data_IF_311746852312
#
_entry.id   IF_311746852312
#
_cell.length_a   1.000
_cell.length_b   1.000
_cell.length_c   1.000
_cell.angle_alpha   90.00
_cell.angle_beta   90.00
_cell.angle_gamma   90.00
#
_symmetry.space_group_name_H-M   'P 1'
#
loop_
_entity.id
_entity.type
_entity.pdbx_description
1 polymer ?
#
# COMPACT_ATOMS: atom_id res chain seq x y z
N UNK A 1 14.57 -67.65 -49.49
CA UNK A 1 14.66 -67.66 -50.79
C UNK A 1 16.21 -66.48 -51.10
N UNK A 2 17.03 -66.51 -51.37
CA UNK A 2 18.28 -65.46 -51.86
C UNK A 2 18.77 -64.49 -51.26
N UNK A 3 19.68 -64.10 -50.61
CA UNK A 3 21.30 -63.83 -51.18
C UNK A 3 21.18 -62.73 -51.85
N UNK A 4 22.20 -62.03 -51.88
CA UNK A 4 23.92 -62.30 -51.62
C UNK A 4 23.80 -60.70 -51.78
N UNK A 5 24.77 -60.03 -51.47
CA UNK A 5 26.42 -60.23 -51.36
C UNK A 5 26.80 -58.70 -51.33
N UNK A 6 27.38 -58.77 -50.34
CA UNK A 6 28.82 -57.72 -50.44
C UNK A 6 29.22 -56.49 -51.45
N UNK A 7 30.02 -55.02 -51.24
CA UNK A 7 31.34 -55.43 -50.76
C UNK A 7 31.81 -54.04 -50.47
N UNK A 8 32.61 -53.82 -49.19
CA UNK A 8 33.80 -53.08 -48.78
C UNK A 8 34.81 -52.71 -50.66
N UNK A 9 35.58 -52.12 -50.46
CA UNK A 9 36.65 -51.44 -49.86
C UNK A 9 37.32 -50.22 -49.33
N UNK A 10 38.32 -50.50 -48.44
CA UNK A 10 38.85 -49.25 -47.69
C UNK A 10 40.04 -48.41 -48.69
N UNK A 11 40.89 -47.69 -47.97
CA UNK A 11 42.05 -46.85 -48.08
C UNK A 11 41.81 -45.48 -48.36
N UNK A 12 42.30 -44.33 -47.99
CA UNK A 12 43.88 -44.32 -47.13
C UNK A 12 44.04 -43.51 -46.25
N UNK A 13 44.76 -43.37 -45.12
CA UNK A 13 45.50 -42.30 -44.09
C UNK A 13 46.28 -41.22 -45.10
N UNK A 14 45.84 -39.77 -44.74
CA UNK A 14 47.43 -38.86 -44.68
C UNK A 14 47.00 -38.17 -43.73
N UNK A 15 47.92 -38.06 -42.89
CA UNK A 15 48.73 -37.33 -41.99
C UNK A 15 49.33 -35.92 -42.02
N UNK A 16 48.74 -34.86 -41.43
CA UNK A 16 49.66 -33.67 -42.00
C UNK A 16 49.34 -32.83 -40.45
N UNK A 17 50.74 -32.59 -39.88
CA UNK A 17 50.86 -32.36 -38.74
C UNK A 17 50.95 -30.69 -38.70
N UNK A 18 50.42 -29.79 -37.78
CA UNK A 18 50.50 -28.70 -38.06
C UNK A 18 50.31 -27.77 -36.50
N UNK A 19 51.66 -27.15 -36.05
CA UNK A 19 51.88 -26.83 -35.03
C UNK A 19 50.69 -25.16 -35.16
N UNK A 20 50.33 -25.17 -34.60
CA UNK A 20 49.62 -24.13 -34.40
C UNK A 20 50.03 -23.51 -32.99
N UNK A 21 50.86 -22.23 -32.32
CA UNK A 21 50.99 -21.67 -31.11
C UNK A 21 49.71 -21.42 -30.42
N UNK A 22 50.21 -21.77 -29.26
CA UNK A 22 49.06 -21.28 -27.72
C UNK A 22 49.41 -20.10 -28.05
N UNK A 23 48.65 -18.85 -28.20
CA UNK A 23 48.60 -17.78 -28.12
C UNK A 23 47.36 -17.37 -26.63
N UNK A 24 48.11 -17.66 -25.27
CA UNK A 24 47.06 -17.09 -24.66
C UNK A 24 46.72 -15.58 -24.70
N UNK A 25 45.91 -15.94 -24.72
CA UNK A 25 44.90 -14.10 -24.31
C UNK A 25 44.14 -14.45 -23.10
N UNK A 26 44.38 -13.76 -22.02
CA UNK A 26 43.65 -14.01 -20.82
C UNK A 26 42.65 -12.67 -20.95
N UNK A 27 41.54 -13.58 -22.22
CA UNK A 27 40.42 -12.85 -21.83
C UNK A 27 39.87 -12.77 -20.23
N UNK A 28 40.09 -11.44 -19.86
CA UNK A 28 39.23 -10.64 -18.77
C UNK A 28 37.89 -11.77 -18.77
N UNK A 29 37.73 -12.69 -18.26
CA UNK A 29 35.97 -12.87 -17.86
C UNK A 29 35.95 -12.03 -17.18
N UNK A 30 35.41 -10.85 -17.26
CA UNK A 30 33.98 -10.00 -16.46
C UNK A 30 32.79 -11.13 -16.61
N UNK A 31 32.91 -12.27 -15.39
CA UNK A 31 31.92 -12.52 -14.63
C UNK A 31 30.88 -11.78 -14.89
N UNK A 32 30.25 -11.39 -15.70
CA UNK A 32 28.94 -10.46 -15.51
C UNK A 32 27.48 -11.47 -15.11
N UNK A 33 28.10 -11.61 -13.42
CA UNK A 33 27.06 -12.60 -12.42
C UNK A 33 25.53 -11.68 -13.17
N UNK A 34 24.71 -12.43 -14.01
CA UNK A 34 23.32 -12.34 -14.23
C UNK A 34 22.94 -12.50 -12.99
N UNK A 35 22.47 -11.49 -12.42
CA UNK A 35 22.08 -11.45 -11.07
C UNK A 35 20.13 -11.84 -11.44
N UNK A 36 19.83 -12.74 -11.10
CA UNK A 36 18.50 -12.89 -11.22
C UNK A 36 17.49 -11.99 -10.68
N UNK A 37 16.37 -11.86 -10.83
CA UNK A 37 15.24 -10.99 -11.04
C UNK A 37 14.24 -11.32 -10.01
N UNK A 38 14.27 -10.58 -9.00
CA UNK A 38 13.31 -10.90 -7.47
C UNK A 38 12.13 -10.86 -8.21
N UNK A 39 11.74 -9.56 -8.82
CA UNK A 39 10.65 -8.89 -9.26
C UNK A 39 10.57 -7.71 -10.32
N UNK A 40 9.47 -7.68 -11.17
CA UNK A 40 9.45 -6.45 -11.91
C UNK A 40 7.91 -5.95 -12.10
N UNK A 41 7.72 -4.35 -11.72
CA UNK A 41 6.37 -3.79 -11.61
C UNK A 41 6.49 -2.29 -12.27
N UNK A 42 5.36 -2.22 -12.76
CA UNK A 42 4.72 -1.09 -14.26
C UNK A 42 4.51 -0.01 -12.61
N UNK A 43 5.02 1.29 -12.93
CA UNK A 43 4.52 2.36 -12.18
C UNK A 43 4.37 3.44 -12.34
N UNK A 44 4.02 5.00 -12.07
CA UNK A 44 3.72 5.87 -13.02
C UNK A 44 5.10 6.52 -13.52
N UNK A 45 6.23 5.89 -13.13
CA UNK A 45 7.62 6.47 -13.83
C UNK A 45 8.35 5.52 -14.29
N UNK A 46 7.64 4.48 -14.54
CA UNK A 46 7.90 3.41 -15.90
C UNK A 46 8.22 2.10 -15.21
N UNK A 47 8.40 1.21 -15.58
CA UNK A 47 9.25 -0.35 -15.08
C UNK A 47 10.31 -0.33 -14.48
N UNK A 48 10.14 -0.63 -13.04
CA UNK A 48 10.92 -1.11 -11.96
C UNK A 48 11.14 -3.01 -12.13
N UNK A 49 12.77 -2.89 -12.13
CA UNK A 49 13.07 -4.41 -11.95
C UNK A 49 14.10 -4.61 -10.91
N UNK A 50 13.52 -5.37 -9.79
CA UNK A 50 14.36 -5.69 -8.78
C UNK A 50 15.38 -6.70 -8.67
N UNK A 51 16.24 -6.49 -8.59
CA UNK A 51 17.75 -7.84 -8.40
C UNK A 51 17.37 -8.73 -7.51
N UNK A 52 17.94 -9.75 -8.23
CA UNK A 52 17.94 -10.86 -6.98
C UNK A 52 18.76 -10.44 -5.85
N UNK A 53 19.00 -10.23 -4.93
CA UNK A 53 20.14 -9.82 -3.76
C UNK A 53 20.79 -10.74 -3.35
N UNK A 54 22.11 -10.55 -3.35
CA UNK A 54 23.54 -11.76 -2.98
C UNK A 54 23.21 -12.38 -1.83
N UNK A 55 22.47 -11.87 -0.80
CA UNK A 55 22.12 -11.93 0.68
C UNK A 55 20.80 -12.05 0.79
N UNK A 56 20.40 -11.44 2.07
CA UNK A 56 19.36 -11.10 2.72
C UNK A 56 18.57 -10.08 2.09
N UNK A 57 17.07 -9.98 1.70
CA UNK A 57 16.80 -8.35 1.05
C UNK A 57 16.67 -7.12 1.68
N UNK A 58 17.21 -6.21 1.73
CA UNK A 58 17.45 -5.36 2.61
C UNK A 58 16.15 -4.59 1.76
N UNK A 59 14.98 -3.76 2.71
CA UNK A 59 13.93 -2.93 2.40
C UNK A 59 14.12 -2.00 3.32
N UNK A 60 13.65 -0.96 2.64
CA UNK A 60 12.94 0.39 3.39
C UNK A 60 11.56 0.58 2.95
N UNK A 61 10.62 1.01 3.74
CA UNK A 61 9.00 1.61 3.48
C UNK A 61 8.92 2.62 3.60
N UNK A 62 8.71 3.88 2.67
CA UNK A 62 8.61 4.91 3.32
C UNK A 62 7.21 5.47 2.60
N UNK A 63 6.08 4.58 1.94
CA UNK A 63 4.58 4.83 1.05
C UNK A 63 3.67 4.73 2.96
N UNK A 64 2.40 5.24 2.38
CA UNK A 64 1.77 5.29 3.62
C UNK A 64 1.42 3.74 3.59
N UNK A 65 1.50 2.35 4.58
CA UNK A 65 1.36 1.63 4.95
C UNK A 65 2.07 0.80 4.43
N UNK A 66 2.93 1.22 4.00
CA UNK A 66 3.84 0.01 2.61
C UNK A 66 4.35 -1.08 3.63
N UNK A 67 5.00 -0.72 4.58
CA UNK A 67 5.70 -1.17 5.85
C UNK A 67 4.62 -2.20 6.25
N UNK A 68 3.84 -2.71 6.50
CA UNK A 68 2.52 -3.04 6.47
C UNK A 68 2.13 -4.31 5.49
N UNK A 69 2.38 -3.92 4.20
CA UNK A 69 2.34 -4.77 2.79
C UNK A 69 3.05 -5.42 3.10
N UNK A 70 4.50 -5.29 3.27
CA UNK A 70 5.99 -6.02 2.75
C UNK A 70 5.76 -7.35 4.34
N UNK A 71 5.11 -6.34 5.63
CA UNK A 71 5.32 -7.74 6.46
C UNK A 71 4.26 -8.46 6.57
N UNK A 72 2.94 -8.32 5.64
CA UNK A 72 1.97 -9.60 5.70
C UNK A 72 2.47 -10.61 4.59
N UNK A 73 3.56 -10.60 3.39
CA UNK A 73 4.14 -11.01 2.91
C UNK A 73 5.44 -11.80 3.41
N UNK A 74 5.78 -11.67 4.53
CA UNK A 74 6.74 -12.01 5.29
C UNK A 74 8.25 -11.36 5.06
N UNK A 75 8.17 -10.01 4.51
CA UNK A 75 9.38 -9.63 4.63
C UNK A 75 9.02 -8.24 5.59
N UNK A 76 10.62 -8.32 6.38
CA UNK A 76 10.76 -7.50 7.30
C UNK A 76 11.21 -6.17 7.07
N UNK A 77 11.08 -4.69 6.74
CA UNK A 77 11.50 -3.71 6.55
C UNK A 77 13.01 -3.30 7.56
N UNK A 78 13.60 -3.21 7.11
CA UNK A 78 14.79 -2.56 7.54
C UNK A 78 15.02 -1.04 8.10
N UNK A 79 13.82 -0.13 7.15
CA UNK A 79 13.51 1.07 7.52
C UNK A 79 12.52 1.29 7.42
N UNK A 80 11.70 2.48 8.67
CA UNK A 80 10.23 2.72 7.76
C UNK A 80 9.96 4.28 7.88
N UNK A 81 9.22 4.80 7.20
CA UNK A 81 8.62 5.88 7.61
C UNK A 81 7.74 5.74 8.37
N UNK A 82 7.63 6.74 9.48
CA UNK A 82 6.05 6.82 10.45
C UNK A 82 5.25 7.92 10.10
N UNK A 83 4.53 7.47 8.92
CA UNK A 83 3.63 8.38 8.79
C UNK A 83 2.49 8.63 9.63
N UNK A 84 2.19 7.61 10.71
CA UNK A 84 0.37 8.02 11.52
C UNK A 84 1.18 8.41 12.98
N UNK A 85 2.80 8.70 13.07
CA UNK A 85 3.52 8.78 14.67
C UNK A 85 2.89 7.62 15.31
N UNK A 86 2.77 6.20 14.99
CA UNK A 86 2.95 5.21 15.74
C UNK A 86 3.87 4.41 16.91
N UNK A 87 5.36 5.54 16.65
CA UNK A 87 6.14 5.79 17.46
C UNK A 87 7.58 4.54 17.65
N UNK A 88 8.37 4.68 17.90
CA UNK A 88 9.72 3.68 18.02
C UNK A 88 8.71 2.24 18.63
N UNK A 89 8.18 2.41 20.20
CA UNK A 89 7.25 1.12 21.08
C UNK A 89 6.37 -0.02 19.99
N UNK A 90 6.14 0.87 18.97
CA UNK A 90 4.65 -0.28 17.87
C UNK A 90 6.09 0.14 16.41
N UNK A 91 7.47 0.13 16.67
CA UNK A 91 8.45 -0.20 15.56
C UNK A 91 7.78 0.93 13.96
N UNK A 92 6.90 1.76 14.36
CA UNK A 92 6.54 2.66 13.30
C UNK A 92 5.67 2.40 12.54
N UNK A 93 4.68 1.27 13.02
CA UNK A 93 3.28 -0.07 12.34
C UNK A 93 2.91 0.41 13.06
N UNK A 94 1.42 -0.01 12.45
CA UNK A 94 -0.08 -0.25 14.15
C UNK A 94 0.32 -1.22 14.95
N UNK A 95 -0.28 -1.71 16.16
CA UNK A 95 -0.17 -2.55 16.92
C UNK A 95 -0.54 -3.72 16.54
N UNK A 96 -1.11 -3.74 15.51
CA UNK A 96 -1.74 -4.99 14.64
C UNK A 96 -0.69 -5.83 14.15
N UNK A 97 0.63 -4.66 13.49
CA UNK A 97 1.53 -5.44 12.77
C UNK A 97 2.96 -5.42 13.68
N UNK A 98 2.88 -4.76 14.85
CA UNK A 98 4.11 -4.66 15.55
C UNK A 98 5.04 -6.09 15.66
N UNK A 99 4.09 -6.86 15.93
CA UNK A 99 5.12 -8.06 16.65
C UNK A 99 5.37 -9.08 15.01
N UNK A 100 5.24 -8.79 13.66
CA UNK A 100 5.40 -9.05 12.39
C UNK A 100 7.03 -9.00 12.80
N UNK A 101 7.74 -7.86 12.69
CA UNK A 101 9.02 -7.51 13.03
C UNK A 101 9.84 -8.83 13.85
N UNK A 102 9.21 -9.18 14.83
CA UNK A 102 10.06 -10.15 15.40
C UNK A 102 11.21 -9.71 16.63
N UNK A 103 12.41 -10.05 16.00
CA UNK A 103 13.57 -9.38 16.69
C UNK A 103 13.82 -8.12 16.05
N UNK A 104 13.43 -7.72 14.94
CA UNK A 104 14.21 -6.81 14.24
C UNK A 104 13.66 -5.41 14.57
N UNK A 105 14.57 -4.24 14.90
CA UNK A 105 13.76 -3.07 15.24
C UNK A 105 14.67 -2.45 13.97
N UNK A 106 13.39 -1.37 13.12
CA UNK A 106 13.71 -1.33 12.24
C UNK A 106 14.27 0.58 12.21
N UNK A 107 15.10 1.22 11.77
CA UNK A 107 15.47 2.32 11.57
C UNK A 107 14.12 3.12 11.52
N UNK A 108 13.78 3.95 12.07
CA UNK A 108 12.74 5.48 11.46
C UNK A 108 12.88 6.52 10.88
N UNK A 109 12.50 6.80 9.49
CA UNK A 109 13.00 7.57 8.99
C UNK A 109 12.34 8.36 8.89
N UNK A 110 13.29 9.58 8.96
CA UNK A 110 13.01 10.95 9.61
C UNK A 110 12.73 12.08 8.28
N UNK A 111 11.54 12.88 8.48
CA UNK A 111 11.62 14.04 8.03
C UNK A 111 12.69 14.49 8.04
N UNK A 112 12.94 15.56 7.01
CA UNK A 112 14.16 16.34 6.46
C UNK A 112 13.61 17.79 5.77
N UNK A 113 12.88 18.29 6.42
CA UNK A 113 12.03 19.34 6.04
C UNK A 113 10.87 19.32 4.98
N UNK A 114 10.65 19.14 3.50
CA UNK A 114 9.47 18.77 2.90
C UNK A 114 9.93 17.51 2.09
N UNK A 115 10.88 16.21 2.91
CA UNK A 115 10.81 15.14 2.31
C UNK A 115 11.37 14.31 3.28
N UNK A 116 12.00 13.18 2.63
CA UNK A 116 12.58 12.10 3.54
C UNK A 116 14.08 12.44 3.83
N UNK A 117 14.81 11.94 4.82
CA UNK A 117 16.08 11.86 5.22
C UNK A 117 16.83 10.80 4.08
N UNK A 118 17.33 11.15 2.85
CA UNK A 118 17.74 10.36 2.17
C UNK A 118 19.05 9.50 2.60
N UNK A 119 19.65 10.83 3.06
CA UNK A 119 21.30 9.85 3.92
C UNK A 119 21.02 8.84 4.36
N UNK A 120 20.12 9.03 5.69
CA UNK A 120 19.86 8.33 6.61
C UNK A 120 18.82 6.96 5.48
N UNK A 121 18.65 6.75 4.69
CA UNK A 121 17.94 5.88 3.61
C UNK A 121 19.04 5.29 3.21
N UNK A 122 20.05 6.04 2.46
CA UNK A 122 21.29 5.34 1.74
C UNK A 122 22.16 5.00 2.77
N UNK A 123 22.24 4.91 4.13
CA UNK A 123 23.18 4.38 5.03
C UNK A 123 22.32 2.75 5.32
N UNK A 124 21.29 2.52 4.95
CA UNK A 124 21.09 1.19 5.04
C UNK A 124 21.12 0.21 4.06
N UNK A 125 22.12 1.12 2.83
CA UNK A 125 21.90 -0.10 1.73
C UNK A 125 20.90 -0.68 1.22
N UNK A 126 19.76 0.00 0.91
CA UNK A 126 18.57 -0.81 0.80
C UNK A 126 18.99 -1.66 -0.77
N UNK A 127 18.28 -2.83 -1.09
CA UNK A 127 18.08 -3.56 -2.26
C UNK A 127 16.64 -2.70 -3.07
N UNK A 128 15.71 -2.39 -2.15
CA UNK A 128 14.26 -2.42 -2.78
C UNK A 128 14.01 -0.91 -1.72
N UNK A 129 13.13 -0.25 -2.56
CA UNK A 129 12.47 0.92 -1.58
C UNK A 129 11.03 0.67 -2.17
N UNK A 130 10.24 0.56 -1.49
CA UNK A 130 8.84 0.85 -0.99
C UNK A 130 8.20 2.19 -1.00
N UNK A 131 7.70 2.60 -2.17
CA UNK A 131 7.01 4.61 -1.64
C UNK A 131 6.15 4.29 -2.56
N UNK A 132 4.70 3.32 -2.96
CA UNK A 132 3.90 2.97 -3.44
C UNK A 132 2.11 3.83 -3.10
N UNK A 133 2.21 4.12 -1.69
CA UNK A 133 1.41 5.19 -1.33
C UNK A 133 1.83 6.66 -0.87
N UNK A 134 2.22 6.94 -1.80
CA UNK A 134 2.94 8.52 -1.95
C UNK A 134 2.28 9.71 -2.79
N UNK A 135 2.99 11.06 -2.68
CA UNK A 135 2.57 11.80 -2.80
C UNK A 135 2.97 11.84 -4.57
N UNK A 136 3.63 10.70 -5.06
CA UNK A 136 4.29 10.34 -6.45
C UNK A 136 5.05 11.30 -7.29
N UNK A 137 5.88 12.42 -6.67
CA UNK A 137 6.65 13.42 -6.63
C UNK A 137 8.07 12.72 -7.79
N UNK A 138 8.02 13.17 -8.54
CA UNK A 138 8.93 12.64 -10.00
C UNK A 138 10.33 12.99 -8.96
N UNK A 139 10.77 14.54 -8.83
CA UNK A 139 12.05 14.39 -8.16
C UNK A 139 12.41 13.65 -6.99
N UNK A 140 11.46 13.20 -6.41
CA UNK A 140 11.94 12.34 -4.96
C UNK A 140 12.12 10.86 -5.58
N UNK A 141 11.50 10.53 -6.89
CA UNK A 141 11.60 9.03 -7.58
C UNK A 141 12.92 9.26 -7.86
N UNK A 142 13.16 10.33 -8.94
CA UNK A 142 14.99 10.27 -9.31
C UNK A 142 16.06 10.65 -8.34
N UNK A 143 15.80 10.87 -7.02
CA UNK A 143 16.50 11.13 -5.81
C UNK A 143 16.57 9.27 -5.43
N UNK A 144 15.44 9.27 -5.03
CA UNK A 144 15.18 7.58 -4.45
C UNK A 144 16.23 6.60 -5.33
N UNK A 145 15.79 6.78 -6.54
CA UNK A 145 16.48 5.67 -7.80
C UNK A 145 17.90 5.59 -7.77
N UNK A 146 18.39 6.63 -7.50
CA UNK A 146 20.16 7.04 -7.11
C UNK A 146 20.56 6.01 -6.13
N UNK A 147 19.52 5.66 -5.23
CA UNK A 147 19.81 4.83 -4.14
C UNK A 147 19.61 3.23 -4.62
N UNK A 148 18.60 3.02 -4.79
CA UNK A 148 17.74 1.66 -4.80
C UNK A 148 17.06 1.86 -6.04
N UNK A 149 16.43 0.73 -6.40
CA UNK A 149 15.78 0.19 -7.36
C UNK A 149 14.10 1.16 -6.43
N UNK A 150 12.99 1.57 -6.54
CA UNK A 150 12.09 2.50 -6.16
C UNK A 150 10.96 2.12 -6.87
N UNK A 151 9.52 1.47 -6.32
CA UNK A 151 8.14 0.99 -6.21
C UNK A 151 7.65 2.15 -5.77
N UNK A 152 6.96 2.62 -7.14
CA UNK A 152 5.80 3.83 -6.92
C UNK A 152 4.36 3.23 -7.34
N UNK A 153 3.48 4.22 -6.94
CA UNK A 153 2.03 4.13 -7.45
C UNK A 153 2.17 3.18 -8.60
N UNK A 154 0.92 2.81 -8.93
CA UNK A 154 1.06 2.40 -10.90
C UNK A 154 0.46 3.92 -11.46
N UNK A 155 0.20 3.50 -12.70
CA UNK A 155 -0.09 4.98 -14.07
C UNK A 155 -1.44 5.56 -13.17
N UNK A 156 -1.79 7.15 -13.49
CA UNK A 156 -2.93 7.18 -13.12
C UNK A 156 -3.50 7.26 -12.04
N UNK A 157 -3.08 6.88 -11.07
CA UNK A 157 -2.94 6.67 -9.39
C UNK A 157 -2.92 8.59 -9.02
N UNK A 158 -4.01 8.52 -8.57
CA UNK A 158 -3.17 10.12 -7.88
C UNK A 158 -2.74 10.43 -6.59
N UNK A 159 -2.16 10.83 -6.02
CA UNK A 159 -1.20 11.44 -4.91
C UNK A 159 -2.22 10.83 -3.76
N UNK A 160 -1.25 10.08 -2.93
CA UNK A 160 -1.84 8.87 -1.77
C UNK A 160 -3.18 8.47 -1.78
N UNK A 161 -3.89 7.92 -2.80
CA UNK A 161 -4.97 7.34 -3.53
C UNK A 161 -4.50 5.87 -4.41
N UNK A 162 -3.17 5.37 -3.77
CA UNK A 162 -3.27 4.26 -4.45
C UNK A 162 -4.04 3.09 -3.13
N UNK A 163 -5.48 2.51 -3.68
CA UNK A 163 -5.95 1.22 -2.94
C UNK A 163 -5.33 0.36 -2.76
N UNK A 164 -5.69 0.15 -1.34
CA UNK A 164 -4.87 -1.22 -0.34
C UNK A 164 -4.69 -2.82 -1.30
N UNK A 165 -5.80 -2.78 -2.03
CA UNK A 165 -5.53 -4.14 -3.03
C UNK A 165 -4.20 -3.98 -4.33
N UNK A 166 -4.21 -2.97 -4.95
CA UNK A 166 -3.45 -2.28 -5.79
C UNK A 166 -2.33 -2.03 -5.14
N UNK A 167 -2.15 -1.30 -3.84
CA UNK A 167 -0.76 -1.20 -3.14
C UNK A 167 -0.51 -3.08 -2.69
N UNK A 168 -1.11 -3.94 -1.90
CA UNK A 168 -0.42 -5.02 -1.72
C UNK A 168 0.27 -5.89 -3.28
N UNK A 169 -1.06 -5.79 -4.20
CA UNK A 169 -0.18 -6.37 -5.97
C UNK A 169 1.25 -5.55 -5.95
N UNK A 170 1.23 -3.94 -5.94
CA UNK A 170 2.63 -3.62 -6.57
C UNK A 170 4.13 -4.36 -5.59
N UNK A 171 3.60 -4.02 -4.60
CA UNK A 171 4.68 -4.68 -3.59
C UNK A 171 4.98 -6.31 -3.30
N UNK A 172 4.19 -6.55 -3.38
CA UNK A 172 3.49 -8.53 -3.85
C UNK A 172 5.04 -8.85 -4.94
N UNK A 173 4.81 -7.94 -6.39
CA UNK A 173 5.47 -8.20 -7.78
C UNK A 173 6.73 -7.95 -7.43
N UNK A 174 6.69 -6.83 -6.70
CA UNK A 174 8.05 -6.01 -6.77
C UNK A 174 9.15 -7.13 -5.39
N UNK A 175 8.40 -7.85 -4.78
CA UNK A 175 9.22 -8.66 -3.77
C UNK A 175 9.00 -10.42 -4.34
N UNK A 176 9.19 -10.24 -5.72
CA UNK A 176 9.02 -11.96 -6.14
C UNK A 176 7.48 -12.71 -5.37
N UNK A 177 6.34 -12.46 -4.81
CA UNK A 177 5.45 -12.89 -4.42
C UNK A 177 4.26 -12.44 -4.54
N UNK A 178 3.86 -12.50 -5.92
CA UNK A 178 2.89 -12.23 -6.72
C UNK A 178 1.62 -12.99 -6.48
N UNK A 179 1.85 -14.39 -5.78
CA UNK A 179 0.90 -15.71 -5.73
C UNK A 179 0.23 -15.41 -4.66
N UNK A 180 1.27 -15.45 -3.30
CA UNK A 180 1.19 -14.35 -1.95
C UNK A 180 0.59 -13.69 -1.69
N UNK A 181 0.43 -12.67 -2.82
CA UNK A 181 -0.53 -10.99 -2.68
C UNK A 181 -1.80 -11.22 -2.97
N UNK A 182 -1.60 -11.89 -4.09
CA UNK A 182 -3.42 -12.11 -4.87
C UNK A 182 -4.09 -13.09 -3.47
N UNK A 183 -3.48 -13.92 -3.27
CA UNK A 183 -4.00 -14.55 -1.90
C UNK A 183 -4.47 -14.08 -1.02
N UNK A 184 -3.80 -13.13 -0.57
CA UNK A 184 -4.12 -12.33 0.74
C UNK A 184 -5.07 -11.27 0.31
N UNK A 185 -4.90 -10.78 -0.56
CA UNK A 185 -6.01 -9.66 -1.67
C UNK A 185 -7.39 -9.84 -1.74
N UNK A 186 -7.45 -11.61 -2.30
CA UNK A 186 -8.56 -12.65 -2.02
C UNK A 186 -9.32 -12.66 -0.85
N UNK A 187 -7.95 -13.16 0.29
CA UNK A 187 -8.39 -13.22 1.35
C UNK A 187 -9.41 -11.96 2.35
N UNK A 188 -8.78 -11.24 1.99
CA UNK A 188 -8.99 -9.85 2.48
C UNK A 188 -10.64 -9.05 1.97
N UNK A 189 -10.70 -9.55 0.37
CA UNK A 189 -11.89 -9.44 0.09
C UNK A 189 -13.15 -10.05 0.74
N UNK A 190 -12.86 -11.43 0.76
CA UNK A 190 -13.92 -12.39 1.05
C UNK A 190 -13.94 -12.03 2.67
N UNK A 191 -13.28 -11.97 3.61
CA UNK A 191 -13.88 -11.05 4.61
C UNK A 191 -14.83 -10.02 4.83
N UNK A 192 -14.25 -9.00 4.05
CA UNK A 192 -15.20 -7.39 3.91
C UNK A 192 -16.43 -8.04 2.86
N UNK A 193 -16.15 -8.40 2.08
CA UNK A 193 -18.04 -9.36 1.54
C UNK A 193 -18.69 -10.30 2.77
N UNK A 194 -18.27 -10.82 3.89
CA UNK A 194 -18.77 -11.80 4.17
C UNK A 194 -19.37 -10.57 5.52
N UNK A 195 -18.50 -9.43 5.57
CA UNK A 195 -19.16 -8.70 6.75
C UNK A 195 -20.56 -7.62 6.23
N UNK A 196 -20.53 -7.31 4.74
CA UNK A 196 -21.60 -6.95 4.16
C UNK A 196 -22.49 -7.60 3.65
N UNK A 197 -22.12 -8.89 3.36
CA UNK A 197 -23.45 -9.97 3.58
C UNK A 197 -24.18 -9.93 4.77
N UNK A 198 -23.49 -10.19 5.95
CA UNK A 198 -24.33 -10.46 7.20
C UNK A 198 -25.17 -8.74 7.53
N UNK A 199 -24.31 -7.91 6.70
CA UNK A 199 -25.18 -6.45 6.66
C UNK A 199 -25.62 -5.93 5.90
N UNK A 200 -26.50 -6.67 5.36
CA UNK A 200 -27.60 -6.18 4.52
C UNK A 200 -28.31 -4.37 4.21
N UNK A 201 -28.31 -4.61 5.15
CA UNK A 201 -28.67 -2.95 6.17
C UNK A 201 -28.14 -1.95 5.20
N UNK A 202 -26.85 -1.64 4.93
CA UNK A 202 -25.62 -1.21 4.20
C UNK A 202 -26.12 -0.75 3.05
N UNK A 203 -26.79 -1.61 2.37
CA UNK A 203 -26.96 -1.77 1.04
C UNK A 203 -27.48 -0.11 0.30
N UNK A 204 -26.88 0.89 -0.26
CA UNK A 204 -27.86 1.69 -0.81
C UNK A 204 -27.70 2.81 0.40
N UNK A 205 -27.44 2.64 1.28
CA UNK A 205 -27.54 4.01 2.45
C UNK A 205 -26.15 4.82 2.04
N UNK A 206 -26.36 6.30 2.13
CA UNK A 206 -25.00 7.17 1.64
C UNK A 206 -24.55 7.17 3.11
N UNK A 207 -23.04 7.05 2.51
CA UNK A 207 -22.08 7.41 3.42
C UNK A 207 -21.06 8.26 2.91
N UNK A 208 -20.49 8.98 4.06
CA UNK A 208 -19.10 10.03 4.19
C UNK A 208 -18.07 9.92 4.84
N UNK A 209 -17.13 9.22 4.48
CA UNK A 209 -15.91 9.11 5.08
C UNK A 209 -15.02 10.93 5.31
N UNK A 210 -15.35 11.13 6.40
CA UNK A 210 -14.52 13.00 6.77
C UNK A 210 -13.91 13.06 7.92
N UNK A 211 -13.49 14.12 7.65
CA UNK A 211 -12.24 14.68 8.41
C UNK A 211 -12.28 16.26 8.94
N UNK A 212 -11.90 16.39 10.22
CA UNK A 212 -11.43 17.79 10.76
C UNK A 212 -9.69 17.90 10.74
N UNK A 213 -9.65 18.78 10.06
CA UNK A 213 -7.88 19.44 10.01
C UNK A 213 -7.87 20.67 10.88
N UNK A 214 -7.43 21.45 11.85
CA UNK A 214 -7.56 22.95 12.09
C UNK A 214 -8.63 23.12 11.70
N UNK A 215 -9.04 24.55 11.26
CA UNK A 215 -10.11 25.49 11.04
C UNK A 215 -10.53 24.57 9.68
N UNK A 216 -10.67 23.28 8.72
CA UNK A 216 -10.74 22.59 7.73
C UNK A 216 -11.49 21.27 7.84
N UNK A 217 -11.81 21.30 6.57
CA UNK A 217 -12.76 20.19 7.02
C UNK A 217 -12.39 19.53 5.41
N UNK A 218 -12.11 17.88 5.34
CA UNK A 218 -12.24 17.06 3.92
C UNK A 218 -13.45 16.18 4.02
N UNK A 219 -13.63 15.29 2.79
CA UNK A 219 -14.25 14.26 2.62
C UNK A 219 -13.27 13.29 1.78
N UNK A 220 -13.15 12.11 2.30
CA UNK A 220 -12.19 11.26 1.83
C UNK A 220 -12.89 10.29 0.59
N UNK A 221 -12.14 10.43 -0.82
CA UNK A 221 -12.97 9.99 -1.85
C UNK A 221 -12.63 8.25 -2.55
N UNK A 222 -13.24 8.33 -3.17
CA UNK A 222 -12.99 6.56 -4.72
C UNK A 222 -11.49 6.61 -4.64
N UNK A 223 -10.78 5.75 -4.23
CA UNK A 223 -9.47 5.54 -4.31
C UNK A 223 -8.56 5.95 -2.88
N UNK A 224 -9.15 6.51 -1.82
CA UNK A 224 -8.97 6.33 -0.73
C UNK A 224 -9.81 5.14 0.67
N UNK A 225 -8.96 4.72 0.71
CA UNK A 225 -8.75 3.44 1.59
C UNK A 225 -9.97 3.47 2.94
N UNK A 226 -10.11 4.78 3.75
CA UNK A 226 -11.15 5.35 4.60
C UNK A 226 -12.17 5.12 3.95
N UNK A 227 -12.88 5.33 2.41
CA UNK A 227 -13.83 5.72 2.02
C UNK A 227 -13.95 4.32 1.18
N UNK A 228 -12.83 3.74 0.55
CA UNK A 228 -13.26 2.35 -0.26
C UNK A 228 -13.80 1.11 0.60
N UNK A 229 -13.53 1.22 2.31
CA UNK A 229 -13.74 0.30 2.96
C UNK A 229 -15.73 0.13 2.90
N UNK A 230 -15.44 1.28 3.48
CA UNK A 230 -17.63 1.72 3.36
C UNK A 230 -18.13 1.49 2.01
N UNK A 231 -17.36 1.83 1.00
CA UNK A 231 -17.90 1.28 -0.27
C UNK A 231 -18.39 -0.07 -0.77
N UNK A 232 -17.12 -0.93 -0.15
CA UNK A 232 -16.89 -2.26 -0.08
C UNK A 232 -17.82 -3.13 1.00
N UNK A 233 -18.26 -2.30 1.89
CA UNK A 233 -19.48 -3.05 2.53
C UNK A 233 -21.01 -2.51 2.42
N UNK A 234 -21.30 -1.72 1.09
CA UNK A 234 -21.88 -1.53 0.71
C UNK A 234 -22.86 -0.20 0.75
N UNK A 235 -22.18 0.71 0.90
CA UNK A 235 -22.63 2.28 1.12
C UNK A 235 -22.15 2.79 -0.14
N UNK A 236 -22.81 3.86 -0.60
CA UNK A 236 -22.45 4.81 -1.71
C UNK A 236 -22.11 6.46 -1.37
N UNK A 237 -21.09 6.80 -1.62
CA UNK A 237 -20.76 8.09 -1.44
C UNK A 237 -22.10 9.25 -1.64
N UNK A 238 -22.16 9.98 -0.27
CA UNK A 238 -22.99 11.30 -0.37
C UNK A 238 -22.65 12.12 -1.55
N UNK A 239 -23.86 11.83 -2.38
CA UNK A 239 -24.23 12.79 -3.86
C UNK A 239 -23.52 14.19 -3.48
N UNK A 240 -23.71 14.68 -2.68
CA UNK A 240 -23.08 15.93 -2.20
C UNK A 240 -21.40 16.62 -2.18
N UNK A 241 -21.11 15.36 -1.88
CA UNK A 241 -19.42 15.12 -1.47
C UNK A 241 -19.52 14.53 -3.45
N UNK A 242 -20.09 14.05 -4.19
CA UNK A 242 -19.69 14.05 -5.18
C UNK A 242 -19.45 15.56 -6.81
N UNK A 243 -20.07 16.15 -5.60
CA UNK A 243 -20.62 17.94 -6.50
C UNK A 243 -18.82 18.61 -6.45
N UNK A 244 -18.04 18.48 -5.17
CA UNK A 244 -17.22 19.09 -4.55
C UNK A 244 -15.45 18.68 -5.46
N UNK A 245 -14.90 19.98 -5.17
CA UNK A 245 -14.08 19.44 -6.01
C UNK A 245 -12.56 18.84 -5.79
N UNK A 246 -12.10 17.97 -6.05
CA UNK A 246 -11.71 16.25 -5.69
C UNK A 246 -10.07 16.97 -5.79
N UNK A 247 -8.94 17.00 -4.97
CA UNK A 247 -8.10 17.17 -4.84
C UNK A 247 -6.92 15.82 -4.24
N UNK A 248 -6.46 15.00 -5.54
CA UNK A 248 -6.25 13.71 -5.26
C UNK A 248 -6.85 12.88 -3.94
N UNK A 249 -6.55 12.11 -3.02
CA UNK A 249 -7.57 11.49 -2.31
C UNK A 249 -8.78 11.71 -1.66
N UNK A 250 -8.60 13.36 -1.27
CA UNK A 250 -9.83 13.98 -0.27
C UNK A 250 -10.64 14.97 -1.58
N UNK A 251 -11.72 15.72 -1.47
CA UNK A 251 -12.37 16.51 -1.73
C UNK A 251 -12.39 17.89 0.05
N UNK A 252 -11.81 19.60 -0.18
CA UNK A 252 -12.02 20.18 0.74
C UNK A 252 -13.08 20.85 0.68
N UNK A 253 -13.56 20.88 2.01
CA UNK A 253 -14.97 20.76 2.38
C UNK A 253 -15.18 22.12 3.25
N UNK A 254 -15.39 23.75 3.06
CA UNK A 254 -15.72 24.44 3.40
C UNK A 254 -16.57 24.99 4.29
N UNK A 255 -17.02 25.83 5.62
CA UNK A 255 -17.56 25.90 6.61
C UNK A 255 -19.41 26.15 5.83
N UNK A 256 -19.18 26.51 5.01
CA UNK A 256 -20.62 26.56 4.27
C UNK A 256 -20.56 25.53 3.43
N UNK A 257 -20.06 24.44 3.14
CA UNK A 257 -20.26 23.21 2.53
C UNK A 257 -20.34 21.95 3.77
N UNK A 258 -20.20 22.70 5.24
CA UNK A 258 -20.21 21.06 6.04
C UNK A 258 -21.45 20.11 5.68
N UNK A 259 -22.59 20.43 5.31
CA UNK A 259 -23.69 20.02 4.63
C UNK A 259 -23.94 18.54 3.90
N UNK A 260 -22.72 19.03 3.40
CA UNK A 260 -22.27 17.43 2.41
C UNK A 260 -21.85 16.19 3.49
N UNK A 261 -21.91 16.81 4.99
CA UNK A 261 -21.28 15.45 5.54
C UNK A 261 -22.85 14.67 6.21
N UNK A 262 -24.05 15.37 5.86
CA UNK A 262 -25.53 15.17 6.09
C UNK A 262 -25.57 13.48 5.41
N UNK A 263 -25.02 12.98 5.66
CA UNK A 263 -25.55 11.74 4.79
C UNK A 263 -25.99 10.60 5.67
N UNK A 264 -26.66 9.25 5.23
CA UNK A 264 -27.33 8.53 5.96
C UNK A 264 -26.26 7.77 7.37
N UNK A 265 -24.90 7.62 7.21
CA UNK A 265 -24.07 7.22 8.14
C UNK A 265 -23.32 8.01 8.00
N UNK A 266 -22.55 8.50 8.74
CA UNK A 266 -21.07 9.36 8.42
C UNK A 266 -19.93 9.01 9.50
N UNK A 267 -19.14 8.92 8.93
CA UNK A 267 -17.32 8.40 9.89
C UNK A 267 -16.59 9.64 9.93
N UNK A 268 -16.56 10.43 11.14
CA UNK A 268 -15.80 10.95 10.90
C UNK A 268 -14.97 10.96 11.59
N UNK A 269 -13.52 11.54 11.49
CA UNK A 269 -12.29 11.06 11.51
C UNK A 269 -11.67 11.99 11.91
N UNK A 270 -11.38 13.33 13.36
CA UNK A 270 -10.66 13.99 13.20
C UNK A 270 -8.89 14.15 13.27
N UNK A 271 -8.24 14.99 12.86
CA UNK A 271 -6.80 15.36 13.01
C UNK A 271 -6.68 16.22 13.81
N UNK A 272 -5.88 16.40 14.74
CA UNK A 272 -5.56 17.10 16.15
C UNK A 272 -6.03 17.10 17.14
N UNK A 273 -7.75 16.65 16.69
CA UNK A 273 -8.43 16.66 18.26
C UNK A 273 -9.21 15.55 18.49
N UNK A 274 -9.73 15.95 19.53
CA UNK A 274 -10.55 14.53 20.31
C UNK A 274 -11.78 14.50 19.96
N UNK A 275 -12.12 13.33 20.05
CA UNK A 275 -13.53 12.69 19.65
C UNK A 275 -15.09 13.87 20.81
N UNK A 276 -14.17 14.19 21.61
CA UNK A 276 -15.37 15.22 22.55
C UNK A 276 -15.26 16.81 21.84
N UNK A 277 -14.15 17.18 21.47
CA UNK A 277 -14.11 18.64 20.86
C UNK A 277 -14.51 18.60 19.51
N UNK A 278 -14.50 17.47 18.50
CA UNK A 278 -15.11 17.27 16.80
C UNK A 278 -16.71 17.49 17.23
N UNK A 279 -17.18 16.36 18.25
CA UNK A 279 -18.74 16.77 18.35
C UNK A 279 -18.87 17.71 18.84
N UNK A 280 -18.55 18.50 19.79
CA UNK A 280 -18.89 19.92 20.12
C UNK A 280 -18.61 21.30 18.92
N UNK A 281 -17.64 20.83 17.58
CA UNK A 281 -17.90 21.91 16.92
C UNK A 281 -18.96 22.22 16.23
N UNK A 282 -19.10 23.69 16.11
CA UNK A 282 -20.55 24.00 16.48
C UNK A 282 -21.23 23.52 14.39
N UNK A 283 -20.58 23.18 13.62
CA UNK A 283 -20.84 23.39 12.06
C UNK A 283 -21.19 21.79 12.79
N UNK A 284 -20.68 20.44 12.24
CA UNK A 284 -20.77 19.58 12.90
C UNK A 284 -21.80 19.46 13.40
N UNK A 285 -21.82 19.63 15.16
CA UNK A 285 -23.25 19.33 16.13
C UNK A 285 -24.56 19.59 14.89
N UNK A 286 -24.28 20.86 14.18
CA UNK A 286 -25.47 21.02 13.68
C UNK A 286 -25.88 20.72 12.51
N UNK A 287 -25.37 19.30 12.03
CA UNK A 287 -25.77 18.26 11.26
C UNK A 287 -26.83 17.68 11.86
N UNK A 288 -27.72 16.87 10.86
CA UNK A 288 -28.78 15.52 11.64
C UNK A 288 -28.57 14.29 11.25
N UNK A 289 -27.45 14.35 11.10
CA UNK A 289 -26.27 12.93 10.82
C UNK A 289 -26.15 12.65 12.48
N UNK A 290 -25.22 14.04 12.77
CA UNK A 290 -24.69 13.71 14.03
C UNK A 290 -25.22 14.01 15.21
N UNK A 291 -26.77 14.91 14.88
CA UNK A 291 -27.81 14.85 15.78
C UNK A 291 -28.74 13.76 16.27
N UNK A 292 -29.01 12.49 15.44
CA UNK A 292 -29.76 11.86 15.34
C UNK A 292 -28.67 10.47 15.47
N UNK A 293 -27.58 10.83 16.01
CA UNK A 293 -26.41 9.72 16.50
C UNK A 293 -26.12 8.77 15.32
N UNK A 294 -26.04 8.96 13.99
CA UNK A 294 -25.97 8.19 13.02
C UNK A 294 -23.84 8.59 12.54
N UNK A 295 -23.61 9.72 13.15
CA UNK A 295 -22.17 9.90 12.68
C UNK A 295 -21.23 9.30 13.82
N UNK A 296 -20.50 8.73 13.68
CA UNK A 296 -19.29 7.77 14.13
C UNK A 296 -18.48 8.39 14.20
N UNK A 297 -18.00 9.30 15.59
CA UNK A 297 -16.93 10.17 15.57
C UNK A 297 -15.78 9.44 16.20
N UNK A 298 -14.40 8.70 15.37
CA UNK A 298 -13.32 8.59 15.89
C UNK A 298 -12.80 9.36 16.72
N UNK A 299 -12.06 8.61 17.99
CA UNK A 299 -10.69 9.64 18.42
C UNK A 299 -9.45 8.64 18.34
N UNK A 300 -8.62 10.02 17.42
CA UNK A 300 -7.20 9.75 17.32
C UNK A 300 -6.46 8.84 18.26
N UNK A 301 -6.58 9.07 19.09
CA UNK A 301 -5.88 7.67 19.62
C UNK A 301 -6.59 6.29 20.07
N UNK A 302 -7.41 6.10 19.43
CA UNK A 302 -8.10 4.75 19.56
C UNK A 302 -7.46 4.35 18.19
N UNK A 303 -7.15 2.68 18.92
CA UNK A 303 -6.32 1.48 17.46
C UNK A 303 -7.22 1.29 16.39
N UNK A 304 -8.64 2.33 16.22
CA UNK A 304 -9.71 1.58 15.31
C UNK A 304 -9.23 2.98 14.45
N UNK A 305 -9.11 4.15 15.00
CA UNK A 305 -9.06 5.19 13.79
C UNK A 305 -7.44 5.04 13.19
N UNK A 306 -6.94 4.31 13.82
CA UNK A 306 -5.10 4.14 13.42
C UNK A 306 -5.54 3.39 12.22
N UNK A 307 -6.58 2.07 12.21
CA UNK A 307 -6.42 0.77 11.64
C UNK A 307 -6.77 1.29 10.82
N UNK A 308 -8.29 2.27 10.35
CA UNK A 308 -8.83 2.74 9.49
C UNK A 308 -8.09 3.97 8.50
N UNK A 309 -7.37 4.42 9.14
CA UNK A 309 -6.65 5.67 8.60
C UNK A 309 -5.52 4.94 7.84
N UNK A 310 -4.88 3.57 8.07
CA UNK A 310 -3.90 3.05 7.97
C UNK A 310 -4.42 2.02 6.72
N UNK A 311 -5.55 1.29 6.23
CA UNK A 311 -6.19 1.01 5.37
C UNK A 311 -5.70 0.03 4.27
N UNK A 312 -4.48 -0.69 5.83
CA UNK A 312 -3.81 -1.81 4.70
C UNK A 312 -4.64 -3.52 4.97
N UNK A 313 -4.17 -4.50 4.58
CA UNK A 313 -4.34 -6.03 4.27
C UNK A 313 -4.20 -6.48 6.09
N UNK A 314 -3.55 -5.76 6.85
CA UNK A 314 -3.26 -5.92 8.06
C UNK A 314 -4.14 -5.50 9.40
N UNK A 315 -4.57 -4.26 8.89
CA UNK A 315 -5.46 -3.60 9.73
C UNK A 315 -7.10 -3.86 9.17
N UNK A 316 -7.24 -3.94 7.90
CA UNK A 316 -8.65 -3.94 7.58
C UNK A 316 -9.62 -5.00 8.96
N UNK A 317 -8.60 -6.40 8.99
CA UNK A 317 -9.50 -7.11 10.03
C UNK A 317 -9.95 -6.58 11.57
N UNK A 318 -8.60 -5.41 11.73
CA UNK A 318 -9.15 -4.56 12.93
C UNK A 318 -10.63 -3.79 12.59
N UNK A 319 -10.45 -2.91 11.36
CA UNK A 319 -11.53 -2.35 10.90
C UNK A 319 -13.27 -3.19 11.14
N UNK A 320 -12.95 -4.32 10.61
CA UNK A 320 -13.99 -4.98 10.32
C UNK A 320 -14.70 -5.61 11.93
N UNK A 321 -13.74 -5.35 12.54
CA UNK A 321 -14.16 -6.25 13.93
C UNK A 321 -14.72 -4.90 14.64
N UNK A 322 -14.23 -3.73 14.47
CA UNK A 322 -14.54 -2.49 15.36
C UNK A 322 -15.33 -1.09 15.01
N UNK A 323 -15.07 -1.43 13.82
CA UNK A 323 -15.88 -0.28 13.06
C UNK A 323 -17.63 -1.04 12.59
N UNK A 324 -17.54 -2.18 12.29
CA UNK A 324 -19.07 -2.53 11.08
C UNK A 324 -20.09 -2.75 12.69
N UNK A 325 -19.78 -3.19 13.99
CA UNK A 325 -20.79 -2.81 14.98
C UNK A 325 -21.36 -1.55 14.88
N UNK A 326 -20.33 -0.42 15.19
CA UNK A 326 -21.06 0.89 15.22
C UNK A 326 -22.02 1.49 13.61
N UNK A 327 -21.22 1.17 12.69
CA UNK A 327 -21.96 0.85 11.47
C UNK A 327 -23.40 0.55 11.06
N UNK A 328 -23.69 -0.54 11.95
CA UNK A 328 -25.10 -1.58 12.07
C UNK A 328 -25.92 -0.38 13.10
N UNK A 329 -25.50 -0.01 14.18
CA UNK A 329 -26.01 0.72 14.92
C UNK A 329 -25.94 1.86 14.83
N UNK A 330 -25.57 3.07 13.65
CA UNK A 330 -25.82 4.02 13.17
C UNK A 330 -26.57 3.53 12.31
N UNK A 331 -26.95 2.38 11.16
CA UNK A 331 -27.95 2.74 10.12
C UNK A 331 -29.17 1.97 10.71
N UNK A 332 -29.26 1.45 12.02
CA UNK A 332 -30.51 1.25 12.82
C UNK A 332 -30.91 2.82 12.65
N UNK A 333 -30.60 3.47 12.82
CA UNK A 333 -31.40 5.10 13.27
C UNK A 333 -31.78 5.54 12.25
N UNK A 334 -31.90 5.24 10.77
CA UNK A 334 -31.87 5.72 9.36
C UNK A 334 -33.81 5.49 9.38
N UNK A 335 -34.36 6.50 8.90
CA UNK A 335 -35.64 6.52 9.46
C UNK A 335 -35.88 5.55 7.88
N UNK A 336 -36.42 4.67 8.26
CA UNK A 336 -37.32 4.29 6.62
C UNK A 336 -38.26 4.60 6.17
#
# INVERSE_FOLDING_TARGET
>A
MRRMTRTLPAVAALAVAGLALAGCTAGSSTDDASTGTLGTVDTMFGEVTVPEPAGDLTVVALGWSDAEMALSLGVVPVGVYDWQSFGADNKAVGPWATDLFGDVTPEIIEDSGDTVNYEQIQALEPDLILNTRSAGDEKQYERLSEIAPTVFAPKETAAFATPWDVQLEQVAAALGKTEEGDALVSATKQSINEAADVHQEFAGLTTVAATKFGDAYGAYLEGDGRFDILADLGFQQNPAVLDLEASGFYAAVSAEQVSAFDADVAVLLPIGFSAADTTADPLLASLPVVQDGRAIVLDPADELTQAYSAASVLSIPVVLEQLVPKLAEAAAKVAK
#
